data_IF_158793954964
#
_entry.id   IF_158793954964
#
_cell.length_a   1.000
_cell.length_b   1.000
_cell.length_c   1.000
_cell.angle_alpha   90.00
_cell.angle_beta   90.00
_cell.angle_gamma   90.00
#
_symmetry.space_group_name_H-M   'P 1'
#
loop_
_entity.id
_entity.type
_entity.pdbx_description
1 polymer ?
#
# COMPACT_ATOMS: atom_id res chain seq x y z
N UNK A 1 -19.53 -0.69 7.83
CA UNK A 1 -19.93 0.36 6.56
C UNK A 1 -18.84 1.27 6.93
N UNK A 2 -18.76 2.34 7.98
CA UNK A 2 -17.97 3.38 7.82
C UNK A 2 -16.43 2.74 7.37
N UNK A 3 -15.56 2.48 7.92
CA UNK A 3 -14.49 1.55 7.57
C UNK A 3 -13.81 1.85 6.24
N UNK A 4 -15.08 0.98 5.94
CA UNK A 4 -14.69 0.28 4.39
C UNK A 4 -14.89 2.00 2.81
N UNK A 5 -15.83 2.48 3.38
CA UNK A 5 -15.72 4.08 2.69
C UNK A 5 -14.50 5.19 2.98
N UNK A 6 -13.91 5.04 4.29
CA UNK A 6 -12.74 5.68 4.66
C UNK A 6 -11.89 5.28 4.31
N UNK A 7 -11.35 3.61 3.99
CA UNK A 7 -10.34 2.98 3.86
C UNK A 7 -10.12 3.33 1.56
N UNK A 8 -11.70 3.43 1.22
CA UNK A 8 -11.81 3.80 0.10
C UNK A 8 -11.20 4.81 -0.27
N UNK A 9 -11.60 5.92 0.04
CA UNK A 9 -11.23 7.55 0.22
C UNK A 9 -9.77 8.02 0.17
N UNK A 10 -9.60 7.15 1.46
CA UNK A 10 -7.92 7.37 1.90
C UNK A 10 -6.90 6.94 0.86
N UNK A 11 -7.51 5.43 -0.02
CA UNK A 11 -6.43 5.13 -0.70
C UNK A 11 -6.07 6.04 -2.21
N UNK A 12 -7.57 6.87 -1.98
CA UNK A 12 -7.62 7.00 -3.36
C UNK A 12 -7.05 8.83 -3.56
N UNK A 13 -6.89 9.02 -2.20
CA UNK A 13 -7.02 10.63 -2.10
C UNK A 13 -5.93 11.20 -1.14
N UNK A 14 -5.49 10.19 -0.34
CA UNK A 14 -4.32 10.78 0.46
C UNK A 14 -3.12 11.88 -0.01
N UNK A 15 -2.20 11.87 0.48
CA UNK A 15 -1.77 13.08 -0.21
C UNK A 15 0.10 12.62 0.61
N UNK A 16 0.06 11.44 1.67
CA UNK A 16 1.01 11.29 2.68
C UNK A 16 0.99 10.12 3.14
N UNK A 17 2.41 9.33 2.79
CA UNK A 17 3.02 7.81 3.59
C UNK A 17 1.59 7.13 4.33
N UNK A 18 1.10 6.20 3.83
CA UNK A 18 -0.15 5.39 5.20
C UNK A 18 -1.63 6.01 5.08
N UNK A 19 -1.34 7.16 4.72
CA UNK A 19 -2.65 8.07 4.71
C UNK A 19 -2.89 8.51 6.19
N UNK A 20 -4.60 8.65 6.33
CA UNK A 20 -5.39 9.20 7.85
C UNK A 20 -5.73 7.50 8.13
N UNK A 21 -5.82 6.45 7.16
CA UNK A 21 -6.46 5.33 7.97
C UNK A 21 -5.20 4.77 8.88
N UNK A 22 -3.58 5.23 8.73
CA UNK A 22 -3.05 4.63 9.65
C UNK A 22 -3.18 5.22 11.22
N UNK A 23 -3.49 6.74 11.00
CA UNK A 23 -4.04 7.24 12.13
C UNK A 23 -5.28 6.69 12.66
N UNK A 24 -6.39 6.35 12.37
CA UNK A 24 -7.64 6.00 12.39
C UNK A 24 -7.27 4.64 12.97
N UNK A 25 -6.51 3.73 12.52
CA UNK A 25 -5.43 1.90 12.86
C UNK A 25 -5.19 2.55 14.12
N UNK A 26 -4.49 3.30 14.61
CA UNK A 26 -3.57 3.21 15.89
C UNK A 26 -4.31 3.80 16.64
N UNK A 27 -6.03 4.69 16.65
CA UNK A 27 -6.72 4.80 17.64
C UNK A 27 -8.06 3.93 17.58
N UNK A 28 -7.87 2.62 16.85
CA UNK A 28 -8.99 1.96 17.00
C UNK A 28 -9.45 1.44 18.38
N UNK A 29 -10.81 1.63 18.98
CA UNK A 29 -11.18 0.50 20.29
C UNK A 29 -10.61 -1.17 20.14
N UNK A 30 -10.65 -1.26 21.11
CA UNK A 30 -10.67 -2.88 21.12
C UNK A 30 -11.59 -3.77 20.47
N UNK A 31 -12.79 -3.04 20.91
CA UNK A 31 -14.12 -3.68 20.28
C UNK A 31 -14.07 -3.93 18.95
N UNK A 32 -13.58 -2.80 17.86
CA UNK A 32 -13.39 -2.95 16.62
C UNK A 32 -12.46 -3.42 15.97
N UNK A 33 -11.33 -3.69 16.39
CA UNK A 33 -9.88 -4.02 16.16
C UNK A 33 -10.05 -5.49 15.68
N UNK A 34 -10.86 -6.52 15.95
CA UNK A 34 -10.87 -7.58 15.40
C UNK A 34 -11.36 -8.04 14.13
N UNK A 35 -12.60 -6.53 13.94
CA UNK A 35 -13.20 -6.46 12.22
C UNK A 35 -12.20 -5.82 11.75
N UNK A 36 -11.76 -4.69 12.06
CA UNK A 36 -10.61 -4.17 11.26
C UNK A 36 -9.43 -5.00 10.97
N UNK A 37 -8.96 -6.06 12.09
CA UNK A 37 -7.83 -7.22 11.67
C UNK A 37 -8.18 -8.02 10.69
N UNK A 38 -9.73 -8.55 10.58
CA UNK A 38 -10.16 -9.21 9.83
C UNK A 38 -10.26 -8.71 8.19
N UNK A 39 -10.05 -7.90 8.09
CA UNK A 39 -9.90 -7.32 7.04
C UNK A 39 -8.81 -6.53 6.34
N UNK A 40 -7.58 -6.20 7.31
CA UNK A 40 -6.76 -5.15 6.67
C UNK A 40 -5.56 -6.32 6.99
N UNK A 41 -5.69 -7.24 8.03
CA UNK A 41 -4.93 -8.61 7.78
C UNK A 41 -3.78 -8.10 8.40
N UNK A 42 -2.43 -8.42 7.64
CA UNK A 42 -1.19 -8.17 8.12
C UNK A 42 -0.39 -6.58 8.66
N UNK A 43 -1.37 -5.66 7.16
CA UNK A 43 -1.02 -4.72 7.36
C UNK A 43 -1.55 -3.31 9.11
N UNK A 44 -2.69 -4.05 9.37
CA UNK A 44 -3.32 -3.53 10.85
C UNK A 44 -2.06 -3.93 11.80
N UNK A 45 -2.29 -5.63 12.15
CA UNK A 45 -1.28 -5.80 12.93
C UNK A 45 0.15 -5.41 12.61
N UNK A 46 0.74 -5.04 12.15
CA UNK A 46 1.80 -4.22 12.00
C UNK A 46 1.96 -3.32 11.76
N UNK A 47 1.12 -2.12 11.82
CA UNK A 47 0.91 -1.01 12.17
C UNK A 47 0.66 -0.57 13.49
N UNK A 48 -0.56 -1.48 14.14
CA UNK A 48 -0.61 -1.62 15.61
C UNK A 48 0.94 -2.08 16.65
N UNK A 49 1.40 -3.41 16.01
CA UNK A 49 2.52 -3.81 16.69
C UNK A 49 4.05 -3.03 16.96
N UNK A 50 3.74 -1.71 15.82
CA UNK A 50 5.02 -1.11 15.54
C UNK A 50 4.62 0.26 16.12
N UNK A 51 3.44 0.42 17.09
CA UNK A 51 3.35 1.54 18.11
C UNK A 51 4.33 1.39 19.35
N UNK A 52 5.52 0.07 19.41
CA UNK A 52 6.24 -0.13 20.55
C UNK A 52 7.56 -0.09 20.16
N UNK A 53 7.75 -0.07 18.73
CA UNK A 53 9.33 -0.43 17.70
C UNK A 53 10.22 0.37 17.29
N UNK A 54 10.89 0.89 18.15
CA UNK A 54 12.06 2.13 17.89
C UNK A 54 13.78 1.46 17.22
N UNK A 55 13.71 0.28 17.19
CA UNK A 55 14.98 -0.77 17.32
C UNK A 55 15.53 -0.96 15.87
N UNK A 56 14.80 -1.24 14.58
CA UNK A 56 15.78 -1.61 13.40
C UNK A 56 15.54 -0.73 12.27
N UNK A 57 16.15 0.33 12.47
CA UNK A 57 16.12 1.41 11.66
C UNK A 57 17.65 1.86 11.24
N UNK A 58 18.86 1.21 11.97
CA UNK A 58 20.37 1.63 11.71
C UNK A 58 21.02 0.49 10.55
N UNK A 59 20.19 -1.05 10.65
CA UNK A 59 20.64 -2.24 10.03
C UNK A 59 20.52 -1.97 8.55
N UNK A 60 19.05 -1.14 8.16
CA UNK A 60 18.14 -1.18 7.02
C UNK A 60 19.41 -0.30 5.74
N UNK A 61 20.03 1.04 6.60
CA UNK A 61 20.92 2.03 5.89
C UNK A 61 22.67 1.26 5.15
N UNK A 62 22.74 0.37 5.99
CA UNK A 62 23.87 -0.16 5.10
C UNK A 62 23.70 -0.93 4.03
N UNK A 63 22.65 -1.49 3.41
CA UNK A 63 22.49 -1.91 2.39
C UNK A 63 22.80 -0.79 0.82
N UNK A 64 23.10 -1.63 -0.07
CA UNK A 64 23.18 -0.87 -1.20
C UNK A 64 22.10 -0.46 -1.89
N UNK A 65 20.61 -0.86 -1.67
CA UNK A 65 19.49 -0.22 -1.76
C UNK A 65 19.14 0.79 -0.74
N UNK A 66 19.83 0.73 0.29
CA UNK A 66 19.05 1.82 1.36
C UNK A 66 20.29 3.49 1.26
N UNK A 67 21.59 2.69 0.10
CA UNK A 67 22.41 4.18 0.02
C UNK A 67 21.51 4.89 -1.11
N UNK A 68 20.94 3.96 -1.78
CA UNK A 68 20.04 4.41 -3.51
C UNK A 68 19.05 5.31 -2.77
N UNK A 69 18.34 4.76 -1.54
CA UNK A 69 17.01 5.26 -0.84
C UNK A 69 17.49 6.85 -0.24
N UNK A 70 18.85 6.63 0.57
CA UNK A 70 19.17 7.69 1.28
C UNK A 70 19.20 9.12 0.07
N UNK A 71 20.18 8.83 -1.30
CA UNK A 71 20.28 9.91 -2.25
C UNK A 71 18.61 10.23 -2.62
N UNK A 72 17.83 9.50 -3.09
CA UNK A 72 16.66 10.10 -3.42
C UNK A 72 15.93 10.71 -2.38
N UNK A 73 15.74 9.89 -0.78
CA UNK A 73 15.46 10.77 -0.04
C UNK A 73 16.58 12.96 0.32
N UNK A 74 17.67 12.49 0.03
CA UNK A 74 18.32 14.05 0.05
C UNK A 74 18.07 14.41 -1.24
N UNK A 75 18.26 14.30 -2.26
CA UNK A 75 17.60 15.02 -3.20
C UNK A 75 16.36 16.09 -3.23
N UNK A 76 15.70 15.12 -3.19
CA UNK A 76 13.77 15.23 -2.18
C UNK A 76 13.72 16.16 -1.34
N UNK A 77 14.32 16.38 -0.23
CA UNK A 77 14.81 17.24 0.90
C UNK A 77 14.93 18.54 -0.05
N UNK A 78 16.16 18.31 -0.76
CA UNK A 78 16.63 19.64 -0.93
C UNK A 78 15.77 20.34 -2.27
N UNK A 79 14.91 19.83 -2.64
CA UNK A 79 14.08 20.53 -4.03
C UNK A 79 13.31 21.03 -3.24
N UNK A 80 12.70 20.51 -1.86
CA UNK A 80 11.40 20.87 -1.11
C UNK A 80 12.45 21.60 -0.41
N UNK A 81 13.42 21.73 -0.05
CA UNK A 81 13.71 23.58 0.99
C UNK A 81 14.10 24.29 -0.26
N UNK A 82 14.72 24.08 -1.67
CA UNK A 82 14.92 25.55 -2.54
C UNK A 82 13.34 25.87 -2.64
N UNK A 83 11.75 24.47 -3.16
CA UNK A 83 11.04 25.30 -3.16
C UNK A 83 10.54 26.43 -1.59
N UNK A 84 10.63 25.95 -0.75
CA UNK A 84 10.67 26.80 0.49
C UNK A 84 10.88 28.11 0.25
N UNK A 85 12.17 28.13 -0.45
CA UNK A 85 12.82 29.38 -0.43
C UNK A 85 12.37 30.18 -1.02
N UNK A 86 12.30 29.64 -2.28
CA UNK A 86 11.81 30.44 -3.57
C UNK A 86 10.22 30.86 -3.85
N UNK A 87 9.06 29.81 -3.00
CA UNK A 87 8.00 29.92 -3.62
C UNK A 87 6.80 30.01 -2.37
N UNK A 88 7.88 29.98 -1.04
CA UNK A 88 7.38 29.59 0.62
C UNK A 88 6.62 28.41 0.32
N UNK A 89 6.08 28.48 2.27
CA UNK A 89 5.36 27.16 2.35
C UNK A 89 4.68 26.32 1.38
N UNK A 90 3.67 26.97 0.80
CA UNK A 90 2.75 26.16 -0.30
C UNK A 90 3.53 26.20 -1.55
N UNK A 91 4.76 26.16 -1.76
CA UNK A 91 5.67 25.63 -2.87
C UNK A 91 5.97 24.33 -2.40
N UNK A 92 6.71 24.20 -1.03
CA UNK A 92 7.07 23.21 -0.07
C UNK A 92 6.15 22.14 -0.07
N UNK A 93 5.01 22.69 0.04
CA UNK A 93 3.67 21.83 -0.02
C UNK A 93 3.53 21.20 -1.07
N UNK A 94 3.33 22.05 -2.07
CA UNK A 94 3.17 21.02 -3.44
C UNK A 94 4.02 19.88 -4.03
N UNK A 95 5.31 20.70 -3.94
CA UNK A 95 6.40 19.62 -4.00
C UNK A 95 6.43 18.22 -3.35
N UNK A 96 5.98 18.20 -1.79
CA UNK A 96 5.99 17.08 -1.21
C UNK A 96 4.85 16.01 -1.61
N UNK A 97 3.86 16.97 -1.58
CA UNK A 97 2.96 16.10 -2.37
C UNK A 97 2.70 15.62 -3.94
N UNK A 98 3.51 16.39 -4.56
CA UNK A 98 4.20 15.55 -5.99
C UNK A 98 5.07 14.55 -5.88
N UNK A 99 6.30 14.70 -5.04
CA UNK A 99 6.24 13.39 -5.23
C UNK A 99 5.73 12.02 -4.31
N UNK A 100 5.04 12.48 -3.45
CA UNK A 100 4.34 11.16 -3.20
C UNK A 100 3.05 10.59 -4.07
N UNK A 101 2.24 11.78 -4.85
CA UNK A 101 1.57 11.50 -5.86
C UNK A 101 2.52 10.36 -7.05
N UNK A 102 3.61 10.64 -6.96
CA UNK A 102 4.54 10.15 -7.95
C UNK A 102 5.17 8.64 -7.24
N UNK A 103 5.08 8.14 -6.29
CA UNK A 103 5.17 7.22 -5.53
C UNK A 103 4.99 5.94 -5.54
N UNK A 104 3.67 6.08 -6.37
CA UNK A 104 3.33 4.46 -6.44
C UNK A 104 1.98 4.19 -5.80
N UNK A 105 2.21 4.81 -4.09
CA UNK A 105 1.54 4.76 -2.86
C UNK A 105 -0.13 5.18 -3.80
N UNK A 106 -0.42 6.41 -4.62
CA UNK A 106 -1.89 6.18 -4.36
C UNK A 106 -2.51 5.39 -5.24
N UNK A 107 -3.42 4.85 -4.57
CA UNK A 107 -4.70 3.96 -5.48
C UNK A 107 -5.08 4.62 -6.69
N UNK A 108 -4.55 4.97 -8.06
CA UNK A 108 -5.55 6.25 -9.20
C UNK A 108 -6.90 5.41 -9.46
N UNK A 109 -6.79 3.69 -9.67
CA UNK A 109 -8.11 3.27 -9.94
C UNK A 109 -8.15 2.29 -8.61
N UNK A 110 -8.94 2.13 -8.39
CA UNK A 110 -9.98 0.82 -7.29
C UNK A 110 -10.77 -0.03 -8.17
N UNK A 111 -10.43 -1.83 -8.38
CA UNK A 111 -10.84 -2.20 -9.56
C UNK A 111 -11.37 -2.91 -8.72
N UNK A 112 -12.85 -3.20 -9.15
CA UNK A 112 -13.69 -4.50 -8.97
C UNK A 112 -13.47 -5.69 -9.99
N UNK A 113 -13.99 -6.81 -9.32
CA UNK A 113 -13.51 -7.97 -10.13
C UNK A 113 -14.37 -8.32 -11.08
N UNK A 114 -15.10 -7.09 -12.07
CA UNK A 114 -16.27 -7.14 -13.37
C UNK A 114 -15.01 -6.16 -14.28
N UNK A 115 -15.08 -4.62 -13.69
CA UNK A 115 -14.06 -3.88 -14.15
C UNK A 115 -12.71 -4.59 -14.54
N UNK A 116 -12.23 -5.16 -13.51
CA UNK A 116 -10.85 -5.59 -13.67
C UNK A 116 -10.92 -6.73 -14.96
N UNK A 117 -11.66 -7.59 -14.85
CA UNK A 117 -11.42 -8.90 -16.12
C UNK A 117 -12.25 -8.44 -17.27
N UNK A 118 -13.29 -7.26 -17.45
CA UNK A 118 -12.85 -6.50 -18.65
C UNK A 118 -11.77 -6.07 -19.67
N UNK A 119 -11.02 -5.33 -18.46
CA UNK A 119 -9.67 -4.82 -18.69
C UNK A 119 -8.37 -5.51 -19.04
N UNK A 120 -9.09 -6.91 -18.14
CA UNK A 120 -7.97 -7.59 -19.01
C UNK A 120 -8.43 -8.20 -20.45
N UNK A 121 -9.75 -8.75 -20.39
CA UNK A 121 -9.75 -8.99 -21.84
C UNK A 121 -9.60 -8.14 -22.97
N UNK A 122 -9.98 -6.64 -22.97
CA UNK A 122 -9.32 -5.75 -23.72
C UNK A 122 -8.02 -5.63 -24.07
N UNK A 123 -7.24 -5.87 -22.95
CA UNK A 123 -5.81 -6.27 -22.99
C UNK A 123 -5.36 -7.02 -23.97
N UNK A 124 -6.22 -7.97 -24.46
CA UNK A 124 -5.77 -9.56 -25.18
C UNK A 124 -5.93 -10.24 -24.21
N UNK A 125 -5.57 -10.43 -22.99
CA UNK A 125 -6.02 -11.59 -22.22
C UNK A 125 -7.44 -12.42 -22.58
N UNK A 126 -7.31 -13.67 -22.31
CA UNK A 126 -8.55 -14.36 -22.33
C UNK A 126 -8.64 -15.22 -20.74
N UNK A 127 -9.82 -15.68 -20.46
CA UNK A 127 -9.98 -16.22 -19.45
C UNK A 127 -10.24 -16.38 -18.14
N UNK A 128 -10.73 -14.84 -17.92
CA UNK A 128 -10.37 -14.31 -16.35
C UNK A 128 -11.20 -14.91 -15.22
N UNK A 129 -10.71 -15.02 -14.16
CA UNK A 129 -10.79 -16.26 -12.85
C UNK A 129 -10.49 -15.57 -11.82
N UNK A 130 -11.55 -15.29 -11.26
CA UNK A 130 -11.02 -14.80 -9.47
C UNK A 130 -10.00 -15.95 -8.77
N UNK A 131 -9.02 -15.85 -8.25
CA UNK A 131 -8.19 -16.81 -7.62
C UNK A 131 -8.75 -16.43 -5.81
N UNK A 132 -8.28 -17.45 -5.00
CA UNK A 132 -7.63 -17.09 -3.92
C UNK A 132 -6.26 -16.82 -3.76
N UNK A 133 -5.94 -16.09 -2.44
CA UNK A 133 -4.32 -15.86 -2.07
C UNK A 133 -3.35 -16.90 -1.93
N UNK A 134 -3.63 -18.42 -2.22
CA UNK A 134 -3.00 -19.22 -2.60
C UNK A 134 -3.20 -20.34 -3.48
N UNK A 135 -4.47 -19.88 -4.63
CA UNK A 135 -4.78 -20.94 -6.00
C UNK A 135 -3.38 -19.71 -6.94
N UNK A 136 -3.03 -20.27 -7.88
CA UNK A 136 -2.89 -19.93 -9.63
C UNK A 136 -2.98 -21.16 -10.87
N UNK A 137 -2.85 -21.24 -11.64
CA UNK A 137 -2.76 -21.98 -12.41
C UNK A 137 -0.73 -22.11 -12.33
N UNK A 138 0.02 -20.96 -11.79
CA UNK A 138 1.32 -21.32 -11.58
C UNK A 138 1.21 -23.13 -10.20
N UNK A 139 1.65 -24.39 -10.92
CA UNK A 139 2.16 -25.03 -10.05
C UNK A 139 2.65 -24.71 -8.52
N UNK A 140 2.03 -25.25 -7.61
CA UNK A 140 2.96 -24.88 -6.46
C UNK A 140 2.56 -22.96 -5.93
N UNK A 141 2.06 -22.42 -6.19
CA UNK A 141 1.78 -21.15 -6.16
C UNK A 141 1.75 -21.01 -4.39
N UNK A 142 0.75 -21.60 -4.03
CA UNK A 142 0.83 -21.60 -2.59
C UNK A 142 2.43 -21.65 -1.63
N UNK A 143 3.43 -22.27 -2.28
CA UNK A 143 4.50 -22.55 -1.67
C UNK A 143 5.78 -20.77 -1.65
N UNK A 144 5.27 -20.13 -2.74
CA UNK A 144 6.03 -18.95 -2.92
C UNK A 144 5.86 -17.67 -1.95
N UNK A 145 4.51 -18.17 -1.14
CA UNK A 145 4.31 -17.40 0.15
C UNK A 145 4.15 -15.63 -0.07
N UNK A 146 3.50 -15.75 -1.33
CA UNK A 146 3.36 -14.53 -1.86
C UNK A 146 2.11 -13.27 -1.19
N UNK A 147 0.94 -14.15 -1.08
CA UNK A 147 -0.27 -13.44 -0.96
C UNK A 147 -0.64 -14.24 -0.01
N UNK A 148 -0.63 -15.03 0.63
CA UNK A 148 -0.54 -15.65 2.18
C UNK A 148 0.79 -15.98 2.85
N UNK A 149 0.75 -16.78 4.00
CA UNK A 149 2.09 -17.09 4.59
C UNK A 149 1.37 -17.76 5.47
N UNK A 150 2.06 -19.11 5.90
CA UNK A 150 1.88 -20.42 6.58
C UNK A 150 0.05 -20.25 6.65
N UNK A 151 -0.43 -20.12 5.41
CA UNK A 151 -1.96 -20.65 5.30
C UNK A 151 -2.63 -19.43 5.41
N UNK A 152 -1.97 -18.29 5.94
CA UNK A 152 -3.19 -16.97 6.56
C UNK A 152 -2.75 -15.84 5.04
N UNK A 153 -4.12 -15.60 5.03
CA UNK A 153 -4.05 -14.64 4.25
C UNK A 153 -3.45 -12.97 4.35
N UNK A 154 -2.51 -12.41 3.40
CA UNK A 154 -1.93 -11.42 4.01
C UNK A 154 -2.78 -10.09 4.10
N UNK A 155 -3.42 -9.99 3.11
CA UNK A 155 -4.45 -8.76 2.82
C UNK A 155 -5.81 -9.45 2.37
N UNK A 156 -6.49 -9.76 3.23
CA UNK A 156 -7.85 -10.68 3.39
C UNK A 156 -8.81 -9.86 2.32
N UNK A 157 -9.17 -8.58 2.26
CA UNK A 157 -9.50 -7.89 1.61
C UNK A 157 -9.13 -7.48 0.38
N UNK A 158 -7.96 -8.43 -0.39
CA UNK A 158 -7.34 -8.12 -1.70
C UNK A 158 -8.69 -9.18 -2.86
N UNK A 159 -8.00 -8.74 -3.91
CA UNK A 159 -8.76 -9.18 -5.20
C UNK A 159 -7.83 -9.92 -6.09
N UNK A 160 -7.91 -11.14 -5.75
CA UNK A 160 -7.24 -11.58 -6.91
C UNK A 160 -7.70 -12.50 -8.03
N UNK A 161 -7.28 -11.83 -9.61
CA UNK A 161 -7.75 -12.71 -10.54
C UNK A 161 -6.45 -12.95 -11.30
N UNK A 162 -6.90 -14.03 -12.34
CA UNK A 162 -5.77 -14.56 -13.09
C UNK A 162 -6.33 -14.56 -14.61
N UNK A 163 -5.72 -14.14 -15.47
CA UNK A 163 -5.99 -14.68 -17.25
C UNK A 163 -5.09 -15.29 -17.84
N UNK A 164 -4.84 -15.63 -18.68
CA UNK A 164 -3.89 -15.95 -19.92
C UNK A 164 -3.90 -15.07 -20.93
N UNK A 165 -2.62 -15.26 -21.45
CA UNK A 165 -1.94 -14.50 -22.45
C UNK A 165 -2.37 -15.06 -23.94
#
# INVERSE_FOLDING_TARGET
>A
MEYTYLELFDQATRTVPGGDLYTTWLGCPSEEAGFVEGRAGDEFRSTVARRGAKADRLAAFFSPRGWRRAWTMLRERSVEIAARVLLGKHGARAVREGFFRASGEVHRVMYDEVRLSRRLVAAGFHSPKRMTATESRLPGFAAFNLDAENGRVRKPDSLFIEAVA
#
